data_IF_256409036708
#
_entry.id   IF_256409036708
#
_cell.length_a   1.000
_cell.length_b   1.000
_cell.length_c   1.000
_cell.angle_alpha   90.00
_cell.angle_beta   90.00
_cell.angle_gamma   90.00
#
_symmetry.space_group_name_H-M   'P 1'
#
loop_
_entity.id
_entity.type
_entity.pdbx_description
1 polymer ?
#
# COMPACT_ATOMS: atom_id res chain seq x y z
N UNK A 1 -19.19 -1.94 -15.42
CA UNK A 1 -19.87 -0.83 -14.77
C UNK A 1 -18.74 0.35 -14.13
N UNK A 2 -19.06 1.73 -14.55
CA UNK A 2 -18.70 3.00 -14.54
C UNK A 2 -19.01 3.38 -13.14
N UNK A 3 -17.74 3.08 -12.22
CA UNK A 3 -17.83 4.06 -11.02
C UNK A 3 -17.55 5.59 -10.77
N UNK A 4 -18.86 5.86 -10.91
CA UNK A 4 -18.96 7.52 -10.63
C UNK A 4 -19.15 8.03 -9.33
N UNK A 5 -17.28 8.49 -9.44
CA UNK A 5 -17.05 8.70 -7.48
C UNK A 5 -15.85 9.55 -7.78
N UNK A 6 -15.07 9.30 -9.04
CA UNK A 6 -14.12 10.58 -8.75
C UNK A 6 -14.54 12.15 -8.97
N UNK A 7 -14.38 12.55 -7.59
CA UNK A 7 -15.19 14.21 -7.58
C UNK A 7 -13.90 14.81 -8.41
N UNK A 8 -13.91 16.13 -9.05
CA UNK A 8 -12.80 17.15 -9.48
C UNK A 8 -11.56 17.02 -8.39
N UNK A 9 -11.67 16.58 -7.37
CA UNK A 9 -10.30 16.82 -6.48
C UNK A 9 -10.33 15.26 -6.18
N UNK A 10 -9.58 14.41 -6.59
CA UNK A 10 -9.89 13.07 -5.64
C UNK A 10 -10.74 11.92 -5.58
N UNK A 11 -10.18 10.48 -4.70
CA UNK A 11 -11.12 9.84 -4.16
C UNK A 11 -11.69 9.97 -2.97
N UNK A 12 -13.02 9.92 -3.12
CA UNK A 12 -14.13 9.82 -1.83
C UNK A 12 -13.76 8.51 -1.07
N UNK A 13 -14.73 8.61 0.35
CA UNK A 13 -14.62 7.12 0.82
C UNK A 13 -15.96 6.41 -0.14
N UNK A 14 -16.90 7.06 -0.40
CA UNK A 14 -17.66 5.97 -1.02
C UNK A 14 -16.93 5.55 -2.27
N UNK A 15 -16.22 6.37 -2.95
CA UNK A 15 -15.11 6.05 -4.00
C UNK A 15 -14.20 4.98 -4.03
N UNK A 16 -13.29 5.10 -2.19
CA UNK A 16 -12.84 3.82 -1.97
C UNK A 16 -13.78 2.43 -2.11
N UNK A 17 -14.74 2.77 -1.18
CA UNK A 17 -15.75 1.71 -0.94
C UNK A 17 -16.42 0.59 -2.45
N UNK A 18 -16.28 1.36 -3.36
CA UNK A 18 -16.79 1.01 -4.78
C UNK A 18 -15.16 0.24 -5.36
N UNK A 19 -13.93 0.99 -4.96
CA UNK A 19 -12.70 0.06 -5.53
C UNK A 19 -12.54 -1.52 -4.62
N UNK A 20 -13.03 -1.42 -3.33
CA UNK A 20 -13.22 -2.48 -3.12
C UNK A 20 -14.29 -3.61 -2.78
N UNK A 21 -15.16 -3.43 -4.03
CA UNK A 21 -15.90 -3.83 -4.15
C UNK A 21 -17.31 -3.34 -4.12
N UNK A 22 -17.42 -2.60 -3.05
CA UNK A 22 -19.03 -1.84 -3.35
C UNK A 22 -19.99 -2.74 -1.68
N UNK A 23 -19.46 -3.74 -1.44
CA UNK A 23 -20.62 -4.88 -0.52
C UNK A 23 -20.04 -4.05 0.91
N UNK A 24 -20.78 -4.96 1.58
CA UNK A 24 -21.05 -4.03 3.13
C UNK A 24 -19.48 -4.80 3.62
N UNK A 25 -18.74 -5.21 3.54
CA UNK A 25 -17.44 -5.57 3.63
C UNK A 25 -16.40 -4.52 3.21
N UNK A 26 -16.72 -4.12 2.03
CA UNK A 26 -16.28 -2.62 2.13
C UNK A 26 -16.25 -1.44 2.46
N UNK A 27 -17.67 -1.45 2.96
CA UNK A 27 -18.24 -0.10 4.11
C UNK A 27 -17.54 -0.90 5.13
N UNK A 28 -17.74 -1.70 5.85
CA UNK A 28 -17.19 -2.33 7.08
C UNK A 28 -15.47 -1.94 7.42
N UNK A 29 -14.70 -2.44 6.37
CA UNK A 29 -13.32 -2.43 5.84
C UNK A 29 -13.19 -0.86 5.96
N UNK A 30 -13.90 0.02 5.17
CA UNK A 30 -13.69 1.95 5.21
C UNK A 30 -13.93 3.02 6.43
N UNK A 31 -15.05 2.13 7.39
CA UNK A 31 -14.99 2.04 8.75
C UNK A 31 -14.77 2.22 9.61
N UNK A 32 -13.75 0.95 9.71
CA UNK A 32 -12.38 0.60 10.24
C UNK A 32 -11.41 1.49 10.40
N UNK A 33 -11.15 1.64 9.22
CA UNK A 33 -9.56 2.43 8.58
C UNK A 33 -9.99 3.70 9.02
N UNK A 34 -11.02 4.84 8.84
CA UNK A 34 -11.34 6.17 9.10
C UNK A 34 -11.55 6.06 10.75
N UNK A 35 -11.92 4.97 11.84
CA UNK A 35 -11.80 4.96 13.00
C UNK A 35 -10.40 5.23 13.49
N UNK A 36 -9.50 4.28 12.95
CA UNK A 36 -8.28 3.83 13.60
C UNK A 36 -6.85 4.60 12.76
N UNK A 37 -7.12 5.35 11.72
CA UNK A 37 -5.69 5.84 11.00
C UNK A 37 -5.04 6.25 11.48
N UNK A 38 -5.81 6.95 12.67
CA UNK A 38 -4.70 8.13 13.25
C UNK A 38 -3.71 7.30 14.14
N UNK A 39 -4.45 6.14 15.18
CA UNK A 39 -3.54 5.04 15.95
C UNK A 39 -2.59 4.34 15.15
N UNK A 40 -3.06 4.17 13.78
CA UNK A 40 -2.64 2.89 12.96
C UNK A 40 -2.96 1.31 13.72
N UNK A 41 -3.73 1.33 14.48
CA UNK A 41 -4.08 0.00 14.76
C UNK A 41 -5.37 -0.34 14.67
N UNK A 42 -5.90 -1.28 14.54
CA UNK A 42 -7.54 -1.75 14.17
C UNK A 42 -7.51 -3.17 15.29
N UNK A 43 -8.08 -2.94 16.39
CA UNK A 43 -8.75 -4.04 17.45
C UNK A 43 -9.38 -4.90 16.77
N UNK A 44 -8.64 -6.54 17.56
CA UNK A 44 -9.33 -7.75 16.64
C UNK A 44 -10.78 -7.60 17.15
N UNK A 45 -11.07 -7.44 18.18
CA UNK A 45 -12.44 -7.34 18.83
C UNK A 45 -13.72 -7.04 17.44
N UNK A 46 -13.36 -5.51 16.99
CA UNK A 46 -13.90 -4.79 16.14
C UNK A 46 -13.44 -5.20 14.43
N UNK A 47 -13.09 -6.69 14.52
CA UNK A 47 -12.57 -7.22 13.22
C UNK A 47 -13.71 -8.63 13.56
N UNK A 48 -14.68 -8.64 11.92
CA UNK A 48 -14.49 -10.52 11.66
C UNK A 48 -13.89 -10.73 10.67
N UNK A 49 -14.23 -12.40 9.70
CA UNK A 49 -13.18 -12.46 9.24
C UNK A 49 -13.00 -12.17 8.06
N UNK A 50 -14.24 -11.55 7.18
CA UNK A 50 -13.99 -11.13 5.81
C UNK A 50 -13.90 -9.70 6.01
N UNK A 51 -14.03 -8.96 6.60
CA UNK A 51 -13.34 -7.53 6.81
C UNK A 51 -12.28 -7.43 7.08
N UNK A 52 -11.48 -8.84 7.87
CA UNK A 52 -9.82 -8.51 7.55
C UNK A 52 -9.57 -9.21 6.35
N UNK A 53 -9.54 -10.18 5.95
CA UNK A 53 -9.31 -10.94 4.41
C UNK A 53 -9.02 -9.06 3.28
N UNK A 54 -10.45 -8.62 3.39
CA UNK A 54 -10.60 -7.62 2.52
C UNK A 54 -9.69 -6.74 3.02
N UNK A 55 -9.30 -6.05 3.93
CA UNK A 55 -8.00 -5.26 4.25
C UNK A 55 -6.98 -5.98 4.09
N UNK A 56 -6.47 -7.41 4.16
CA UNK A 56 -5.33 -7.46 4.27
C UNK A 56 -5.17 -7.85 2.47
N UNK A 57 -6.53 -8.32 1.67
CA UNK A 57 -5.81 -8.49 0.60
C UNK A 57 -5.48 -7.36 0.15
N UNK A 58 -6.35 -6.15 0.19
CA UNK A 58 -5.59 -4.52 -0.01
C UNK A 58 -5.02 -4.51 -0.10
N UNK A 59 -4.18 -4.54 0.97
CA UNK A 59 -2.50 -4.47 2.17
C UNK A 59 -2.64 -2.94 3.06
N UNK A 60 -4.22 -2.84 3.23
CA UNK A 60 -5.24 -1.49 3.39
C UNK A 60 -4.78 -1.57 5.30
N UNK A 61 -4.60 -2.70 5.97
CA UNK A 61 -3.83 -2.97 7.02
C UNK A 61 -3.61 -4.82 6.78
N UNK A 62 -2.50 -4.66 7.81
CA UNK A 62 -2.06 -5.87 8.21
C UNK A 62 -1.91 -6.38 9.26
N UNK A 63 -2.20 -7.96 9.19
CA UNK A 63 -1.86 -8.61 10.82
C UNK A 63 -0.49 -8.15 11.71
N UNK A 64 -0.43 -7.84 12.42
CA UNK A 64 0.18 -7.09 13.50
C UNK A 64 1.30 -8.36 14.00
N UNK A 65 1.05 -9.54 14.07
CA UNK A 65 2.08 -10.46 13.94
C UNK A 65 2.27 -11.36 13.18
N UNK A 66 3.47 -11.66 13.02
CA UNK A 66 4.33 -12.32 11.84
C UNK A 66 5.42 -13.49 12.35
N UNK A 67 5.96 -14.29 11.30
CA UNK A 67 6.70 -15.35 11.34
C UNK A 67 8.29 -14.40 11.59
N UNK A 68 9.06 -14.89 12.92
CA UNK A 68 10.45 -14.07 13.20
C UNK A 68 10.60 -12.23 12.91
N UNK A 69 9.00 -11.80 13.15
CA UNK A 69 9.20 -10.57 12.74
C UNK A 69 9.49 -10.07 11.99
N UNK A 70 8.83 -11.05 11.35
CA UNK A 70 9.27 -10.52 9.23
C UNK A 70 8.41 -9.27 9.07
N UNK A 71 9.18 -8.13 8.25
CA UNK A 71 8.81 -6.95 7.37
C UNK A 71 7.50 -7.40 6.45
N UNK A 72 7.43 -8.96 5.76
CA UNK A 72 7.11 -9.56 4.95
C UNK A 72 5.57 -10.09 4.98
N UNK A 73 4.63 -9.04 4.05
CA UNK A 73 3.50 -9.57 4.10
C UNK A 73 3.01 -11.20 3.99
N UNK A 74 3.54 -11.94 3.27
CA UNK A 74 3.57 -13.24 3.31
C UNK A 74 3.77 -13.99 4.27
N UNK A 75 4.70 -13.65 5.41
CA UNK A 75 4.99 -14.64 6.61
C UNK A 75 3.99 -13.76 7.98
N UNK A 76 2.40 -12.98 7.51
CA UNK A 76 2.07 -13.37 8.70
C UNK A 76 0.87 -13.61 8.65
N UNK A 77 0.20 -14.26 9.97
CA UNK A 77 -0.02 -15.67 10.17
C UNK A 77 -1.82 -14.74 9.98
N UNK A 78 -2.82 -15.20 8.95
CA UNK A 78 -4.08 -15.16 8.65
C UNK A 78 -4.31 -15.30 9.54
N UNK A 79 -4.67 -14.61 11.23
CA UNK A 79 -5.75 -15.22 12.55
C UNK A 79 -6.89 -13.67 12.61
N UNK A 80 -8.07 -13.76 13.04
CA UNK A 80 -8.36 -12.77 13.83
C UNK A 80 -7.45 -12.27 15.12
N UNK A 81 -6.68 -11.20 14.50
CA UNK A 81 -5.66 -10.29 15.26
C UNK A 81 -5.91 -8.90 15.12
N UNK A 82 -5.31 -8.50 15.79
CA UNK A 82 -5.05 -6.77 15.51
C UNK A 82 -4.14 -6.65 14.16
N UNK A 83 -4.47 -5.65 13.59
CA UNK A 83 -3.65 -5.76 11.94
C UNK A 83 -3.44 -3.77 12.30
N UNK A 84 -2.10 -3.71 11.79
CA UNK A 84 -1.58 -2.26 11.57
C UNK A 84 -1.78 -1.60 10.15
N UNK A 85 -1.95 -0.30 10.59
CA UNK A 85 -2.41 0.47 9.08
C UNK A 85 -1.05 0.78 8.60
N UNK A 86 -0.89 0.49 7.52
CA UNK A 86 0.68 0.79 6.93
C UNK A 86 0.38 2.63 7.36
N UNK A 87 1.63 3.14 7.58
CA UNK A 87 1.89 5.03 7.04
C UNK A 87 1.20 5.60 6.29
N UNK A 88 1.50 4.56 4.85
CA UNK A 88 0.59 5.38 3.78
C UNK A 88 -0.62 5.54 3.18
N UNK A 89 -1.51 4.04 3.70
CA UNK A 89 -2.62 4.16 4.21
C UNK A 89 -3.25 5.51 5.26
N UNK A 90 -2.48 5.43 6.16
CA UNK A 90 -2.77 6.73 7.09
C UNK A 90 -3.08 7.89 6.68
N UNK A 91 -1.96 7.94 5.74
CA UNK A 91 -1.89 9.57 5.23
C UNK A 91 -2.49 9.75 4.04
N UNK A 92 -3.17 8.72 3.46
CA UNK A 92 -4.49 8.38 2.43
C UNK A 92 -5.33 8.83 2.98
N UNK A 93 -6.03 7.85 4.45
CA UNK A 93 -7.48 8.30 4.53
C UNK A 93 -7.34 9.85 5.17
N UNK A 94 -5.90 10.01 5.76
CA UNK A 94 -6.37 11.48 6.68
C UNK A 94 -6.76 12.30 5.06
N UNK A 95 -6.24 12.63 4.16
CA UNK A 95 -6.15 13.30 2.93
C UNK A 95 -7.33 12.95 2.10
N UNK A 96 -8.29 11.89 1.91
CA UNK A 96 -9.39 11.79 1.97
C UNK A 96 -10.65 11.91 2.85
N UNK A 97 -10.33 12.31 4.23
CA UNK A 97 -10.84 13.02 4.95
C UNK A 97 -10.92 14.38 4.93
N UNK A 98 -9.97 15.11 4.63
CA UNK A 98 -9.89 16.43 4.18
C UNK A 98 -10.13 16.96 2.95
N UNK A 99 -10.88 15.63 2.14
CA UNK A 99 -11.36 15.85 0.31
C UNK A 99 -10.22 16.20 -0.45
N UNK A 100 -9.71 15.79 -0.40
CA UNK A 100 -8.21 15.62 -1.13
C UNK A 100 -8.33 14.27 -1.98
N UNK A 101 -8.24 13.32 -1.58
CA UNK A 101 -8.23 11.69 -1.98
C UNK A 101 -7.21 11.38 -3.28
N UNK A 102 -5.78 12.45 -3.34
CA UNK A 102 -5.22 12.09 -4.56
C UNK A 102 -3.84 11.39 -3.98
N UNK A 103 -3.34 9.91 -4.62
CA UNK A 103 -3.05 9.12 -3.93
C UNK A 103 -1.75 9.33 -4.14
N UNK A 104 -1.22 10.33 -5.47
CA UNK A 104 -0.35 11.21 -5.74
C UNK A 104 0.53 12.09 -4.78
N UNK A 105 -0.16 13.15 -4.41
CA UNK A 105 -0.17 13.75 -3.48
C UNK A 105 -0.13 13.57 -2.06
N UNK A 106 -0.87 12.44 -1.75
CA UNK A 106 -0.17 11.49 -0.18
C UNK A 106 1.15 11.36 -0.55
N UNK A 107 1.31 10.48 -0.87
CA UNK A 107 2.73 9.77 -1.21
C UNK A 107 3.97 10.78 -1.22
N UNK A 108 3.77 12.25 -1.97
CA UNK A 108 4.43 13.15 -1.92
C UNK A 108 4.84 14.12 -0.53
N UNK A 109 3.41 13.71 -0.18
CA UNK A 109 3.30 14.22 1.47
C UNK A 109 4.35 13.53 2.48
N UNK A 110 4.37 12.13 2.35
CA UNK A 110 4.55 11.16 3.28
C UNK A 110 6.19 11.24 3.13
N UNK A 111 6.55 11.28 1.82
CA UNK A 111 8.21 11.57 1.93
C UNK A 111 8.23 12.89 1.99
N UNK A 112 7.75 13.92 1.85
CA UNK A 112 8.31 15.16 2.57
C UNK A 112 8.33 15.44 3.59
N UNK A 113 7.34 14.68 4.95
CA UNK A 113 7.29 14.59 6.17
C UNK A 113 8.59 13.78 7.05
N UNK A 114 8.90 12.63 6.17
CA UNK A 114 10.27 11.67 6.43
C UNK A 114 11.53 12.53 6.09
N UNK A 115 11.43 13.70 5.46
CA UNK A 115 12.47 14.49 5.43
C UNK A 115 13.26 13.90 3.82
N UNK A 116 12.33 13.65 2.99
CA UNK A 116 13.11 13.92 1.46
C UNK A 116 12.77 15.01 1.16
N UNK A 117 13.79 15.58 0.34
CA UNK A 117 13.61 16.51 -0.25
C UNK A 117 13.15 16.60 -1.91
N UNK A 118 13.03 15.39 -2.75
CA UNK A 118 13.04 15.08 -3.99
C UNK A 118 11.61 14.17 -3.78
N UNK A 119 10.89 14.40 -3.11
CA UNK A 119 9.73 13.95 -2.92
C UNK A 119 8.65 12.98 -3.67
N UNK A 120 8.51 14.01 -4.97
CA UNK A 120 7.59 13.67 -6.22
C UNK A 120 8.94 12.59 -6.82
N UNK A 121 9.79 12.21 -6.74
CA UNK A 121 10.72 11.05 -7.59
C UNK A 121 9.92 9.95 -6.56
N UNK A 122 9.70 9.56 -5.63
CA UNK A 122 8.97 8.53 -5.49
C UNK A 122 8.00 8.34 -5.94
N UNK A 123 6.96 9.03 -6.12
CA UNK A 123 5.99 9.19 -7.10
C UNK A 123 6.14 8.42 -8.68
N UNK A 124 6.78 9.03 -9.20
CA UNK A 124 6.97 8.88 -10.58
C UNK A 124 7.48 6.91 -10.63
N UNK A 125 8.49 7.19 -9.35
CA UNK A 125 9.53 5.86 -9.19
C UNK A 125 8.35 4.62 -8.95
N UNK A 126 7.20 4.72 -8.42
CA UNK A 126 6.01 3.57 -7.50
C UNK A 126 5.51 3.26 -9.35
N UNK A 127 5.10 4.33 -9.66
CA UNK A 127 4.52 4.35 -11.15
C UNK A 127 5.15 3.71 -11.67
N UNK A 128 6.31 4.05 -12.21
CA UNK A 128 7.37 2.82 -12.95
C UNK A 128 7.56 1.04 -12.50
N UNK A 129 7.08 1.44 -11.13
CA UNK A 129 7.66 -0.06 -10.58
C UNK A 129 6.01 -0.75 -10.59
N UNK A 130 4.62 -0.35 -10.47
CA UNK A 130 3.54 -1.04 -10.95
C UNK A 130 3.26 -1.32 -12.58
N UNK A 131 4.10 -0.57 -13.05
CA UNK A 131 4.19 -0.95 -14.81
C UNK A 131 4.83 -1.95 -14.95
N UNK A 132 6.24 -1.86 -14.27
CA UNK A 132 7.11 -3.12 -14.64
C UNK A 132 6.74 -4.49 -13.65
N UNK A 133 5.77 -4.28 -13.49
CA UNK A 133 5.84 -5.40 -12.17
C UNK A 133 4.65 -6.63 -12.84
N UNK A 134 4.95 -7.96 -12.52
CA UNK A 134 4.00 -8.54 -12.90
C UNK A 134 3.14 -9.56 -12.04
N UNK A 135 2.02 -9.60 -11.89
CA UNK A 135 0.91 -10.00 -10.49
C UNK A 135 1.57 -8.90 -9.52
N UNK A 136 1.70 -7.87 -9.48
CA UNK A 136 2.13 -6.88 -8.57
C UNK A 136 3.08 -7.29 -7.54
N UNK A 137 3.99 -7.95 -8.68
CA UNK A 137 5.76 -8.93 -8.34
C UNK A 137 6.91 -8.22 -8.96
N UNK A 138 7.22 -7.64 -8.22
CA UNK A 138 9.32 -6.70 -8.73
C UNK A 138 10.21 -6.89 -8.22
N UNK A 139 10.98 -7.32 -8.86
CA UNK A 139 12.41 -7.18 -8.44
C UNK A 139 13.13 -6.57 -7.87
N UNK A 140 13.83 -6.78 -7.10
CA UNK A 140 14.88 -5.58 -6.43
C UNK A 140 15.85 -5.03 -7.56
N UNK A 141 16.48 -5.70 -8.62
CA UNK A 141 17.40 -5.13 -9.69
C UNK A 141 16.48 -4.21 -10.48
N UNK A 142 15.08 -4.53 -11.11
CA UNK A 142 14.21 -3.25 -11.40
C UNK A 142 13.91 -2.03 -10.70
N UNK A 143 13.75 -2.40 -9.29
CA UNK A 143 13.48 -1.60 -8.56
C UNK A 143 14.81 -0.22 -8.66
N UNK A 144 15.85 -0.81 -8.53
CA UNK A 144 17.21 0.15 -8.06
C UNK A 144 17.55 0.65 -9.78
N UNK A 145 17.56 -0.21 -10.97
CA UNK A 145 17.38 0.46 -12.28
C UNK A 145 15.91 1.54 -12.74
N UNK A 146 15.39 1.75 -12.30
CA UNK A 146 13.96 2.52 -12.11
C UNK A 146 14.51 3.70 -11.26
N UNK A 147 15.37 3.49 -9.84
CA UNK A 147 15.74 4.71 -9.03
C UNK A 147 17.10 5.52 -9.64
N UNK A 148 17.60 4.86 -10.54
CA UNK A 148 18.65 5.23 -11.08
C UNK A 148 18.32 6.28 -12.54
N UNK A 149 17.42 5.63 -13.02
CA UNK A 149 16.57 7.09 -13.75
C UNK A 149 16.30 8.30 -13.09
N UNK A 150 15.98 8.52 -12.00
CA UNK A 150 15.84 9.63 -10.71
C UNK A 150 17.22 9.65 -10.36
N UNK A 151 18.15 9.63 -10.55
CA UNK A 151 19.46 9.65 -9.33
C UNK A 151 19.38 9.63 -8.34
N UNK A 152 18.58 8.49 -7.75
CA UNK A 152 18.71 8.00 -6.73
C UNK A 152 19.03 6.89 -5.89
N UNK A 153 19.73 6.32 -5.02
CA UNK A 153 19.95 5.19 -4.53
C UNK A 153 18.74 3.90 -4.43
N UNK A 154 19.03 2.67 -5.33
CA UNK A 154 17.72 2.24 -5.30
C UNK A 154 18.00 0.69 -3.56
N UNK A 155 18.67 1.03 -2.95
CA UNK A 155 18.88 0.46 -1.51
C UNK A 155 17.99 1.48 -0.95
N UNK A 156 17.90 2.61 -0.62
CA UNK A 156 17.52 4.01 -0.02
C UNK A 156 16.13 3.58 -0.23
N UNK A 157 15.90 4.42 -1.73
CA UNK A 157 14.33 4.14 -2.00
C UNK A 157 13.32 2.48 -1.68
N UNK A 158 14.01 1.31 -1.71
CA UNK A 158 13.55 0.25 -0.99
C UNK A 158 13.35 -0.01 0.42
N UNK A 159 13.78 1.11 0.57
CA UNK A 159 13.89 0.85 2.15
C UNK A 159 12.56 2.13 2.93
N UNK A 160 12.89 2.96 2.02
CA UNK A 160 11.44 4.22 1.97
C UNK A 160 10.39 3.48 2.11
N UNK A 161 10.12 3.25 0.59
CA UNK A 161 9.18 2.54 -0.02
C UNK A 161 8.34 1.29 0.84
N UNK A 162 9.50 0.51 1.36
CA UNK A 162 9.20 -0.47 2.62
C UNK A 162 8.42 0.09 3.92
N UNK A 163 9.21 1.19 4.13
CA UNK A 163 9.25 2.01 5.56
C UNK A 163 7.25 2.48 5.49
N UNK A 164 7.33 2.98 3.98
CA UNK A 164 5.96 3.25 3.70
C UNK A 164 4.51 2.80 3.75
N UNK A 165 5.12 1.42 3.33
CA UNK A 165 4.05 0.08 3.34
C UNK A 165 3.30 0.32 1.94
N UNK A 166 4.20 0.72 0.78
CA UNK A 166 3.63 1.22 -0.85
C UNK A 166 4.25 -0.42 -1.33
N UNK A 167 5.66 -1.16 -0.80
CA UNK A 167 5.85 -1.98 -1.36
C UNK A 167 6.35 -3.22 0.21
N UNK A 168 6.29 -4.58 0.13
CA UNK A 168 6.87 -5.46 1.25
C UNK A 168 7.91 -6.68 0.55
N UNK A 169 8.73 -7.25 0.92
CA UNK A 169 9.89 -8.28 0.52
C UNK A 169 8.68 -9.37 0.52
N UNK A 170 8.26 -10.76 0.16
CA UNK A 170 7.50 -11.56 -0.75
C UNK A 170 8.11 -12.88 -0.16
N UNK A 171 8.83 -13.34 -1.18
CA UNK A 171 9.91 -14.42 -0.65
C UNK A 171 11.39 -14.22 -0.74
N UNK A 172 12.00 -14.66 -0.17
CA UNK A 172 14.15 -14.45 -0.52
C UNK A 172 14.22 -15.48 -1.34
N UNK A 173 15.09 -15.45 -2.01
CA UNK A 173 15.88 -15.79 -3.21
C UNK A 173 16.39 -17.39 -2.19
N UNK A 174 16.13 -18.54 -2.63
CA UNK A 174 16.19 -19.50 -1.69
C UNK A 174 15.08 -20.67 -2.18
N UNK A 175 13.87 -20.57 -2.79
CA UNK A 175 12.97 -21.66 -2.59
C UNK A 175 12.38 -21.69 -4.15
N UNK A 176 12.37 -20.91 -5.27
CA UNK A 176 11.70 -21.09 -6.36
C UNK A 176 12.83 -20.58 -7.16
N UNK A 177 13.71 -21.23 -8.12
CA UNK A 177 14.03 -21.37 -9.46
C UNK A 177 14.45 -19.85 -9.36
N UNK A 178 16.26 -19.67 -9.36
CA UNK A 178 17.07 -18.68 -9.88
C UNK A 178 16.66 -17.35 -9.80
N UNK A 179 16.20 -16.56 -8.60
CA UNK A 179 15.81 -15.21 -8.79
C UNK A 179 17.19 -14.78 -8.22
N UNK A 180 17.94 -14.16 -8.89
CA UNK A 180 19.18 -13.23 -8.38
C UNK A 180 19.33 -12.48 -7.06
N UNK A 181 18.04 -12.14 -7.08
CA UNK A 181 17.38 -10.51 -6.72
C UNK A 181 16.31 -11.06 -5.71
N UNK A 182 16.21 -10.02 -4.73
CA UNK A 182 15.11 -10.35 -3.87
C UNK A 182 13.73 -9.57 -4.59
N UNK A 183 12.63 -10.06 -4.08
CA UNK A 183 11.57 -9.81 -4.50
C UNK A 183 10.55 -8.92 -3.96
N UNK A 184 9.70 -8.02 -4.42
CA UNK A 184 9.12 -7.08 -3.74
C UNK A 184 7.40 -7.38 -3.84
N UNK A 185 6.75 -7.14 -3.67
CA UNK A 185 5.14 -6.89 -3.64
C UNK A 185 4.39 -5.95 -3.26
N UNK A 186 3.81 -5.45 -4.46
CA UNK A 186 3.56 -4.03 -4.37
C UNK A 186 2.04 -3.66 -3.53
N UNK A 187 1.74 -2.61 -3.01
CA UNK A 187 0.37 -2.95 -2.29
C UNK A 187 -1.06 -2.18 -3.21
N UNK A 188 -1.49 -2.98 -3.14
CA UNK A 188 -2.87 -3.34 -4.25
C UNK A 188 -3.41 -2.40 -4.53
N UNK A 189 -3.83 -2.10 -3.25
CA UNK A 189 -4.76 -0.51 -3.13
C UNK A 189 -3.95 0.50 -4.11
N UNK A 190 -2.61 0.99 -3.82
CA UNK A 190 -2.02 2.11 -4.58
C UNK A 190 -2.13 2.17 -6.37
N UNK A 191 -1.60 0.43 -6.40
CA UNK A 191 -1.16 0.14 -7.54
C UNK A 191 -2.70 0.34 -7.98
N UNK A 192 -3.97 -0.32 -7.85
CA UNK A 192 -4.78 -0.16 -8.43
C UNK A 192 -5.92 1.55 -8.91
N UNK A 193 -5.33 2.53 -7.55
CA UNK A 193 -5.29 3.94 -8.35
C UNK A 193 -4.37 4.14 -9.01
N UNK A 194 -3.66 3.79 -9.39
CA UNK A 194 -2.78 3.75 -10.99
C UNK A 194 -3.44 3.49 -11.60
N UNK A 195 -3.78 2.27 -11.83
CA UNK A 195 -4.84 1.68 -13.31
C UNK A 195 -6.28 2.29 -13.96
N UNK A 196 -6.71 3.45 -12.47
CA UNK A 196 -7.93 3.80 -13.03
C UNK A 196 -7.70 5.35 -13.45
N UNK A 197 -6.33 5.78 -13.46
CA UNK A 197 -6.13 7.20 -14.11
C UNK A 197 -5.62 7.23 -15.20
N UNK A 198 -5.31 5.82 -16.17
CA UNK A 198 -5.12 5.92 -17.42
C UNK A 198 -6.15 5.23 -18.17
#
# INVERSE_FOLDING_TARGET
MSVRGANRYGLSFEGIIQLLGGDDEARKAVALLRKHFRRGKIPKDELDVETALTLDYFRLALPVSSFHDSLSWKMRFFAIEDMEVPYIVRFFIEDVERGIGDWKATVERYFRAIGEERAEDFVKIFEEMVERSKNLIICGEDIVDISMKYGRDGGVVIAEMKGAGLISPTVGCGAFGRAKAPLYEINRFFAMLLEKQG
#
